data_IF_824294589384
#
_entry.id   IF_824294589384
#
_cell.length_a   1.000
_cell.length_b   1.000
_cell.length_c   1.000
_cell.angle_alpha   90.00
_cell.angle_beta   90.00
_cell.angle_gamma   90.00
#
_symmetry.space_group_name_H-M   'P 1'
#
loop_
_entity.id
_entity.type
_entity.pdbx_description
1 polymer ?
#
# COMPACT_ATOMS: atom_id res chain seq x y z
N UNK A 1 -1.02 -5.86 7.42
CA UNK A 1 -0.46 -5.54 6.09
C UNK A 1 0.98 -5.14 5.64
N UNK A 2 1.79 -4.97 4.44
CA UNK A 2 2.74 -4.39 4.43
C UNK A 2 2.88 -3.30 3.46
N UNK A 3 3.41 -2.19 3.97
CA UNK A 3 3.32 -0.74 3.37
C UNK A 3 4.69 -0.79 2.66
N UNK A 4 4.81 0.11 1.44
CA UNK A 4 5.43 0.76 0.60
C UNK A 4 5.40 2.17 0.13
N UNK A 5 6.32 2.72 -1.31
CA UNK A 5 6.01 3.68 -1.87
C UNK A 5 6.96 5.41 -1.03
N UNK A 6 7.64 4.91 -0.48
CA UNK A 6 8.67 5.87 0.48
C UNK A 6 10.07 5.73 -0.41
N UNK A 7 10.72 6.79 -0.75
CA UNK A 7 11.62 6.53 -1.92
C UNK A 7 12.66 6.52 -0.11
N UNK A 8 12.67 7.32 0.40
CA UNK A 8 14.06 7.43 2.07
C UNK A 8 13.90 6.03 2.84
N UNK A 9 12.50 4.98 2.61
CA UNK A 9 12.58 4.12 3.27
C UNK A 9 12.35 3.99 5.16
N UNK A 10 12.27 5.41 5.59
CA UNK A 10 11.92 5.72 6.73
C UNK A 10 10.55 5.69 6.69
N UNK A 11 9.71 5.48 6.48
CA UNK A 11 7.92 5.66 6.53
C UNK A 11 7.69 7.24 6.50
N UNK A 12 8.05 8.21 6.70
CA UNK A 12 8.05 9.49 6.60
C UNK A 12 8.34 10.22 4.80
N UNK A 13 8.95 9.82 4.43
CA UNK A 13 9.05 10.49 3.21
C UNK A 13 8.03 10.09 1.78
N UNK A 14 8.21 10.37 0.90
CA UNK A 14 7.54 10.31 0.05
C UNK A 14 6.69 11.60 -0.78
N UNK A 15 6.04 11.58 -1.95
CA UNK A 15 5.14 12.99 -2.81
C UNK A 15 4.40 12.26 -3.83
N UNK A 16 3.85 13.09 -3.88
CA UNK A 16 2.58 12.86 -5.33
C UNK A 16 3.81 13.43 -5.98
N UNK A 17 2.50 13.25 -7.60
CA UNK A 17 3.24 13.55 -8.45
C UNK A 17 2.64 15.07 -8.65
N UNK A 18 1.70 15.65 -7.91
CA UNK A 18 1.51 16.58 -7.92
C UNK A 18 2.42 18.02 -6.78
N UNK A 19 3.51 17.36 -6.71
CA UNK A 19 4.42 17.83 -5.42
C UNK A 19 4.23 18.46 -4.30
N UNK A 20 3.01 18.42 -3.74
CA UNK A 20 1.83 18.36 -2.45
C UNK A 20 1.27 17.17 -2.48
N UNK A 21 0.48 17.27 -0.86
CA UNK A 21 -0.34 15.97 -0.65
C UNK A 21 -1.51 16.17 -0.78
N UNK A 22 -2.19 15.28 -1.83
CA UNK A 22 -4.08 15.06 -2.37
C UNK A 22 -4.68 14.60 -1.56
N UNK A 23 -6.08 15.12 -1.78
CA UNK A 23 -7.27 14.33 -0.91
C UNK A 23 -7.68 12.83 -1.08
N UNK A 24 -8.34 12.52 -0.05
CA UNK A 24 -9.03 11.19 0.28
C UNK A 24 -10.03 10.87 -0.91
N UNK A 25 -10.13 9.54 -1.24
CA UNK A 25 -11.33 9.68 -2.21
C UNK A 25 -12.04 8.53 -1.40
N UNK A 26 -12.82 8.50 -0.71
CA UNK A 26 -13.48 7.54 -0.17
C UNK A 26 -14.79 7.33 -0.73
N UNK A 27 -15.01 5.72 -0.75
CA UNK A 27 -15.92 5.24 -1.16
C UNK A 27 -16.66 4.40 -0.35
N UNK A 28 -18.01 4.44 -0.24
CA UNK A 28 -18.86 4.07 0.86
C UNK A 28 -19.13 2.36 0.22
N UNK A 29 -18.97 1.97 -0.54
CA UNK A 29 -18.83 0.58 -1.66
C UNK A 29 -17.62 -0.15 -1.56
N UNK A 30 -16.05 0.91 -1.49
CA UNK A 30 -14.64 -0.26 -1.01
C UNK A 30 -14.37 -0.17 0.76
N UNK A 31 -14.31 -1.22 0.86
CA UNK A 31 -14.05 -1.74 2.00
C UNK A 31 -12.80 -2.71 2.46
N UNK A 32 -11.94 -2.67 3.45
CA UNK A 32 -10.84 -3.66 3.29
C UNK A 32 -11.44 -4.87 4.05
N UNK A 33 -11.96 -5.69 3.15
CA UNK A 33 -12.82 -7.21 3.57
C UNK A 33 -11.99 -8.37 3.48
N UNK A 34 -10.96 -7.91 3.02
CA UNK A 34 -10.14 -9.22 3.24
C UNK A 34 -8.30 -8.57 2.41
N UNK A 35 -7.30 -9.59 2.35
CA UNK A 35 -6.33 -9.74 1.94
C UNK A 35 -5.97 -8.97 0.54
N UNK A 36 -5.16 -8.75 0.13
CA UNK A 36 -5.01 -8.21 -1.48
C UNK A 36 -5.47 -6.77 -1.45
N UNK A 37 -6.05 -5.86 -1.05
CA UNK A 37 -6.85 -4.34 -1.07
C UNK A 37 -5.42 -3.69 -1.07
N UNK A 38 -5.13 -2.92 -2.09
CA UNK A 38 -4.30 -2.22 -1.92
C UNK A 38 -5.12 -0.37 -1.91
N UNK A 39 -4.28 0.78 -0.89
CA UNK A 39 -4.67 1.59 -0.03
C UNK A 39 -3.68 2.63 -0.07
N UNK A 40 -4.08 3.85 -0.04
CA UNK A 40 -2.60 4.81 0.26
C UNK A 40 -2.62 4.69 1.87
N UNK A 41 -1.60 4.73 1.93
CA UNK A 41 -1.07 5.72 3.65
C UNK A 41 -0.76 6.98 3.50
N UNK A 42 -1.53 7.21 4.82
CA UNK A 42 -1.46 8.55 4.96
C UNK A 42 -1.59 9.16 6.39
N UNK A 43 -1.40 10.27 6.93
CA UNK A 43 -0.96 10.47 8.53
C UNK A 43 -1.96 11.59 8.85
N UNK A 44 -3.69 11.35 8.31
CA UNK A 44 -4.57 11.99 8.64
C UNK A 44 -5.30 12.65 7.40
N UNK A 45 -6.32 12.97 7.67
CA UNK A 45 -7.00 13.14 6.43
C UNK A 45 -6.56 13.81 5.10
N UNK A 46 -6.89 13.39 4.36
CA UNK A 46 -6.05 14.53 3.15
C UNK A 46 -4.82 14.81 2.94
N UNK A 47 -4.15 13.54 3.11
CA UNK A 47 -2.36 13.82 3.43
C UNK A 47 -1.89 11.91 2.91
N UNK A 48 -2.39 12.42 1.40
CA UNK A 48 -1.95 11.14 0.45
C UNK A 48 -0.88 12.13 -0.23
N UNK A 49 0.53 10.82 -0.79
CA UNK A 49 1.64 10.91 -1.09
C UNK A 49 1.97 10.14 -1.59
N UNK A 50 3.19 9.84 -1.75
CA UNK A 50 3.07 8.25 -2.67
C UNK A 50 3.54 6.92 -1.86
N UNK A 51 3.66 7.15 -0.61
CA UNK A 51 3.25 5.79 0.04
C UNK A 51 2.14 4.92 -0.11
N UNK A 52 1.98 3.62 -0.18
CA UNK A 52 0.52 2.82 -0.34
C UNK A 52 0.54 1.11 0.52
N UNK A 53 -0.05 1.10 0.36
CA UNK A 53 0.11 -0.17 1.85
C UNK A 53 -1.08 -1.62 1.02
N UNK A 54 -0.75 -2.76 1.33
CA UNK A 54 -1.60 -3.78 0.89
C UNK A 54 -2.04 -4.49 2.38
N UNK A 55 -3.27 -4.89 2.14
CA UNK A 55 -3.77 -5.91 3.04
C UNK A 55 -3.66 -7.84 3.09
N UNK A 56 -3.24 -8.09 4.11
CA UNK A 56 -2.97 -9.03 4.64
C UNK A 56 -3.61 -10.23 4.58
N UNK A 57 -4.54 -9.32 5.39
CA UNK A 57 -6.49 -9.45 6.37
C UNK A 57 -7.34 -8.56 6.32
N UNK A 58 -8.38 -8.84 6.49
CA UNK A 58 -9.40 -7.66 6.87
C UNK A 58 -9.17 -7.12 7.63
N UNK A 59 -9.22 -5.65 7.51
CA UNK A 59 -8.98 -4.37 8.12
C UNK A 59 -9.83 -3.56 8.59
N UNK A 60 -10.70 -3.52 8.73
CA UNK A 60 -12.10 -2.96 8.40
C UNK A 60 -11.80 -1.30 9.55
N UNK A 61 -11.21 -1.19 10.55
CA UNK A 61 -10.66 -0.25 11.09
C UNK A 61 -10.37 1.43 10.45
N UNK A 62 -9.44 0.64 9.48
CA UNK A 62 -9.09 1.50 8.21
C UNK A 62 -10.48 1.99 7.13
N UNK A 63 -11.42 1.26 6.93
CA UNK A 63 -12.62 1.81 6.13
C UNK A 63 -12.68 3.33 6.64
N UNK A 64 -13.03 4.06 5.75
CA UNK A 64 -13.57 5.47 5.26
C UNK A 64 -12.27 6.52 5.86
N UNK A 65 -10.92 5.99 6.32
CA UNK A 65 -10.01 6.49 6.67
C UNK A 65 -8.26 6.67 5.36
N UNK A 66 -8.69 5.52 4.69
CA UNK A 66 -7.81 5.48 3.65
C UNK A 66 -8.28 5.35 2.27
N UNK A 67 -7.78 5.62 1.78
CA UNK A 67 -8.23 5.49 -0.35
C UNK A 67 -7.94 4.34 -0.63
N UNK A 68 -8.71 3.53 -0.92
CA UNK A 68 -8.73 2.19 -1.83
C UNK A 68 -8.99 2.73 -3.57
N UNK A 69 -7.68 2.36 -3.81
CA UNK A 69 -6.74 2.03 -5.41
C UNK A 69 -7.38 1.71 -6.10
N UNK A 70 -7.14 -0.11 -5.62
CA UNK A 70 -6.92 -1.14 -6.38
C UNK A 70 -6.96 -2.62 -5.66
N UNK A 71 -7.10 -3.49 -6.24
CA UNK A 71 -6.66 -4.67 -5.61
C UNK A 71 -5.54 -6.23 -6.49
N UNK A 72 -4.85 -6.69 -5.69
CA UNK A 72 -3.73 -7.29 -6.28
C UNK A 72 -5.03 -8.46 -7.17
N UNK A 73 -4.99 -8.29 -8.59
CA UNK A 73 -4.95 -9.15 -9.53
C UNK A 73 -4.81 -10.93 -9.58
N UNK A 74 -3.19 -10.98 -9.34
CA UNK A 74 -2.40 -12.14 -9.41
C UNK A 74 -0.93 -11.56 -8.72
N UNK A 75 -0.46 -12.72 -8.25
CA UNK A 75 0.87 -12.77 -7.33
C UNK A 75 0.64 -12.39 -5.55
N UNK A 76 -0.55 -12.77 -5.73
CA UNK A 76 -1.00 -12.94 -3.67
C UNK A 76 -0.27 -13.54 -2.93
N UNK A 77 0.10 -14.61 -3.50
CA UNK A 77 1.56 -15.97 -2.94
C UNK A 77 2.38 -14.81 -2.01
N UNK A 78 2.83 -14.19 -3.60
CA UNK A 78 4.51 -13.38 -3.04
C UNK A 78 4.15 -12.03 -2.11
N UNK A 79 3.01 -11.46 -1.99
CA UNK A 79 2.19 -10.30 -0.90
C UNK A 79 2.60 -10.97 0.44
N UNK A 80 1.53 -12.29 0.66
CA UNK A 80 1.74 -13.51 1.60
C UNK A 80 3.04 -13.95 2.23
N UNK A 81 3.90 -13.92 1.36
CA UNK A 81 5.89 -14.35 1.66
C UNK A 81 6.19 -13.05 2.27
N UNK A 82 5.84 -11.85 1.70
CA UNK A 82 6.47 -10.53 2.25
C UNK A 82 5.65 -10.26 3.70
N UNK A 83 4.37 -10.73 4.32
CA UNK A 83 4.18 -10.47 5.25
C UNK A 83 4.86 -11.29 6.15
N UNK A 84 5.95 -12.42 5.84
CA UNK A 84 6.00 -13.19 6.92
C UNK A 84 7.39 -13.37 6.80
N UNK A 85 8.32 -12.02 6.31
CA UNK A 85 9.67 -12.01 6.88
C UNK A 85 10.00 -11.57 8.32
N UNK A 86 10.95 -11.77 8.01
CA UNK A 86 11.39 -11.41 9.84
C UNK A 86 11.64 -9.79 9.49
N UNK A 87 10.63 -8.78 10.83
CA UNK A 87 11.32 -8.09 11.31
C UNK A 87 12.06 -7.46 12.35
N UNK A 88 12.34 -6.24 12.29
CA UNK A 88 12.87 -5.36 13.67
C UNK A 88 11.78 -4.66 14.67
N UNK A 89 12.01 -4.51 15.33
CA UNK A 89 11.25 -3.69 16.89
C UNK A 89 10.68 -2.40 16.05
N UNK A 90 10.77 -1.83 14.68
CA UNK A 90 10.19 -1.28 14.22
C UNK A 90 9.33 -1.46 12.92
N UNK A 91 8.96 -2.55 12.45
CA UNK A 91 7.96 -3.82 11.28
C UNK A 91 8.96 -3.44 10.01
N UNK A 92 10.24 -3.20 10.48
CA UNK A 92 11.12 -3.33 8.85
C UNK A 92 11.60 -4.47 8.69
N UNK A 93 11.25 -5.18 7.79
CA UNK A 93 12.16 -6.63 7.50
C UNK A 93 13.74 -6.29 7.93
N UNK A 94 14.37 -7.35 8.32
CA UNK A 94 15.33 -7.17 8.42
C UNK A 94 16.30 -7.72 7.35
N UNK A 95 15.96 -8.34 6.34
CA UNK A 95 16.55 -8.36 5.13
C UNK A 95 15.50 -7.38 4.34
N UNK A 96 16.55 -6.95 3.72
CA UNK A 96 16.13 -5.62 2.59
C UNK A 96 14.95 -6.20 1.31
N UNK A 97 13.67 -5.81 1.60
CA UNK A 97 12.84 -6.50 0.29
C UNK A 97 12.57 -5.07 -0.60
N UNK A 98 12.71 -4.97 -1.56
CA UNK A 98 12.75 -3.84 -2.48
C UNK A 98 11.14 -4.40 -4.44
N UNK A 99 11.13 -2.82 -4.55
CA UNK A 99 10.25 -3.39 -5.85
C UNK A 99 11.45 -2.86 -6.64
N UNK A 100 12.12 -3.80 -7.52
CA UNK A 100 13.28 -3.78 -8.70
C UNK A 100 12.71 -2.81 -9.71
N UNK A 101 11.59 -3.05 -9.93
CA UNK A 101 10.75 -2.78 -11.17
C UNK A 101 9.24 -2.33 -11.51
N UNK A 102 8.43 -1.23 -11.74
CA UNK A 102 6.86 -1.63 -12.13
C UNK A 102 6.80 -1.09 -13.68
N UNK A 103 5.98 -1.64 -14.16
CA UNK A 103 5.41 -1.40 -15.49
C UNK A 103 3.68 -1.17 -15.48
N UNK A 104 3.71 -0.54 -15.86
CA UNK A 104 2.01 -0.74 -16.89
C UNK A 104 1.86 -1.82 -17.67
N UNK A 105 0.60 -2.38 -17.32
CA UNK A 105 0.50 -3.85 -18.45
C UNK A 105 -1.08 -3.22 -19.07
N UNK A 106 -0.84 -3.61 -19.99
CA UNK A 106 -2.56 -2.88 -21.11
C UNK A 106 -3.11 -4.35 -21.21
N UNK A 107 -4.80 -4.24 -20.99
CA UNK A 107 -5.77 -5.35 -21.09
C UNK A 107 -5.09 -6.63 -21.94
N UNK A 108 -4.70 -7.80 -21.65
CA UNK A 108 -4.44 -8.82 -22.11
C UNK A 108 -3.39 -8.86 -22.64
N UNK A 109 -1.94 -8.38 -21.82
CA UNK A 109 -0.76 -8.91 -21.76
C UNK A 109 -0.07 -9.48 -20.55
N UNK A 110 -0.15 -10.85 -20.54
CA UNK A 110 0.26 -11.32 -19.06
C UNK A 110 2.24 -11.47 -19.11
#
# INVERSE_FOLDING_TARGET
MVQTGDPTGTGRGGSSIYGEKFEDEIRADLKHTGAGILSMANSGPNTNGSQFFVTLAPTPWLDGKHTIFGRVKSGMRVIQRMGLVKTNGEDRPVDEVKIIRARVVEEGEE
#
